data_IF_393637179882
#
_entry.id   IF_393637179882
#
_cell.length_a   1.000
_cell.length_b   1.000
_cell.length_c   1.000
_cell.angle_alpha   90.00
_cell.angle_beta   90.00
_cell.angle_gamma   90.00
#
_symmetry.space_group_name_H-M   'P 1'
#
loop_
_entity.id
_entity.type
_entity.pdbx_description
1 polymer ?
#
# COMPACT_ATOMS: atom_id res chain seq x y z
N UNK A 1 6.53 15.52 -1.59
CA UNK A 1 6.03 15.90 -2.71
C UNK A 1 4.47 15.20 -3.01
N UNK A 2 4.35 14.09 -3.16
CA UNK A 2 2.93 13.61 -3.60
C UNK A 2 1.59 14.16 -2.34
N UNK A 3 2.04 14.02 -0.82
CA UNK A 3 1.17 13.99 0.17
C UNK A 3 0.63 16.11 -0.12
N UNK A 4 1.19 16.74 -0.49
CA UNK A 4 1.10 17.97 0.05
C UNK A 4 0.80 18.40 -1.73
N UNK A 5 0.25 17.89 -2.56
CA UNK A 5 -0.06 18.33 -3.47
C UNK A 5 -1.95 17.03 -4.00
N UNK A 6 -1.76 15.83 -3.47
CA UNK A 6 -2.35 15.08 -3.84
C UNK A 6 -3.28 14.32 -2.37
N UNK A 7 -2.62 15.08 -1.78
CA UNK A 7 -3.40 14.13 0.08
C UNK A 7 -4.73 14.87 0.42
N UNK A 8 -5.53 15.53 -0.50
CA UNK A 8 -6.52 15.49 0.12
C UNK A 8 -7.24 14.80 -1.00
N UNK A 9 -7.21 14.15 -1.91
CA UNK A 9 -8.11 13.21 -2.36
C UNK A 9 -7.41 11.50 -2.42
N UNK A 10 -6.10 12.06 -2.08
CA UNK A 10 -5.78 10.43 -2.58
C UNK A 10 -4.48 9.90 -0.82
N UNK A 11 -4.42 8.66 -0.17
CA UNK A 11 -3.61 8.60 0.66
C UNK A 11 -2.35 6.95 0.13
N UNK A 12 -1.28 7.80 0.10
CA UNK A 12 -0.16 6.27 -0.70
C UNK A 12 -0.05 5.63 0.83
N UNK A 13 0.28 4.20 0.75
CA UNK A 13 0.75 3.20 1.68
C UNK A 13 1.79 2.53 0.69
N UNK A 14 3.01 2.79 1.44
CA UNK A 14 4.18 2.46 0.67
C UNK A 14 4.76 1.33 1.39
N UNK A 15 5.74 0.30 0.85
CA UNK A 15 6.58 -0.74 1.46
C UNK A 15 8.25 -0.55 0.72
N UNK A 16 8.97 0.62 0.93
CA UNK A 16 9.77 0.70 0.51
C UNK A 16 11.54 -0.95 0.55
N UNK A 17 11.97 -0.89 0.35
CA UNK A 17 13.16 -1.25 0.71
C UNK A 17 14.25 -0.89 1.39
N UNK A 18 14.43 -1.64 3.00
CA UNK A 18 15.17 -0.81 3.83
C UNK A 18 16.71 -0.66 3.36
N UNK A 19 17.53 -1.01 2.66
CA UNK A 19 18.59 -0.95 2.38
C UNK A 19 18.45 0.38 1.36
N UNK A 20 17.59 0.13 0.32
CA UNK A 20 17.53 0.24 -0.87
C UNK A 20 16.68 1.85 -1.21
N UNK A 21 16.16 2.68 -0.54
CA UNK A 21 14.16 3.09 -0.43
C UNK A 21 14.17 3.80 -1.76
N UNK A 22 15.51 3.94 -2.57
CA UNK A 22 15.47 4.77 -3.99
C UNK A 22 15.39 3.48 -5.07
N UNK A 23 15.64 2.11 -4.43
CA UNK A 23 15.98 1.44 -5.77
C UNK A 23 14.21 1.46 -6.20
N UNK A 24 14.46 0.79 -7.66
CA UNK A 24 13.42 -0.02 -8.52
C UNK A 24 12.19 -1.25 -7.40
N UNK A 25 12.28 -1.05 -6.57
CA UNK A 25 12.14 -2.39 -5.39
C UNK A 25 11.45 -1.89 -4.33
N UNK A 26 10.05 -1.72 -4.12
CA UNK A 26 8.98 -1.05 -3.92
C UNK A 26 7.64 -1.79 -4.07
N UNK A 27 6.73 -2.07 -3.25
CA UNK A 27 4.97 -1.75 -3.23
C UNK A 27 4.10 -0.54 -2.75
N UNK A 28 3.28 -0.12 -3.53
CA UNK A 28 2.51 1.09 -3.24
C UNK A 28 0.68 0.55 -3.26
N UNK A 29 -0.09 1.41 -2.62
CA UNK A 29 -1.11 1.51 -2.61
C UNK A 29 -1.40 3.04 -3.05
N UNK A 30 -2.16 3.38 -3.73
CA UNK A 30 -2.83 4.80 -3.79
C UNK A 30 -4.31 5.18 -3.85
N UNK A 31 -4.95 4.64 -2.54
CA UNK A 31 -6.55 5.12 -2.58
C UNK A 31 -6.47 6.05 -2.47
N UNK A 32 -7.88 6.12 -3.77
CA UNK A 32 -8.53 7.37 -3.36
C UNK A 32 -9.69 7.22 -2.49
N UNK A 33 -10.05 8.41 -1.63
CA UNK A 33 -10.85 8.80 0.09
C UNK A 33 -12.10 8.96 -0.75
N UNK A 34 -12.00 9.19 -1.76
CA UNK A 34 -13.63 9.42 -2.27
C UNK A 34 -14.49 7.89 -2.37
N UNK A 35 -13.93 7.13 -2.23
CA UNK A 35 -14.03 5.87 -2.90
C UNK A 35 -13.97 4.61 -1.74
N UNK A 36 -12.78 4.65 -0.73
CA UNK A 36 -12.72 3.86 0.41
C UNK A 36 -12.13 4.64 1.62
N UNK A 37 -12.43 4.15 2.72
CA UNK A 37 -12.41 3.89 4.06
C UNK A 37 -11.06 4.28 4.33
N UNK A 38 -10.23 5.03 4.12
CA UNK A 38 -8.82 5.05 4.01
C UNK A 38 -8.46 5.46 5.72
N UNK A 39 -9.09 5.77 6.29
CA UNK A 39 -8.86 6.13 7.22
C UNK A 39 -8.77 5.07 8.61
N UNK A 40 -9.57 4.39 8.02
CA UNK A 40 -9.84 3.10 9.21
C UNK A 40 -9.07 1.87 8.76
N UNK A 41 -8.16 2.16 7.62
CA UNK A 41 -7.64 0.78 6.93
C UNK A 41 -6.17 0.23 7.28
N UNK A 42 -6.18 -0.92 7.51
CA UNK A 42 -5.15 -1.33 8.41
C UNK A 42 -4.01 -1.88 7.56
N UNK A 43 -3.09 -1.67 7.74
CA UNK A 43 -1.35 -1.97 6.75
C UNK A 43 -0.51 -2.81 7.28
N UNK A 44 -0.59 -3.91 6.80
CA UNK A 44 0.31 -4.86 7.17
C UNK A 44 1.40 -5.44 6.19
N UNK A 45 3.03 -5.08 6.47
CA UNK A 45 4.46 -5.19 5.87
C UNK A 45 4.45 -6.91 6.10
N UNK A 46 4.51 -7.45 4.96
CA UNK A 46 4.57 -8.83 5.21
C UNK A 46 6.14 -9.23 5.06
N UNK A 47 6.98 -8.45 3.85
CA UNK A 47 8.08 -8.40 3.82
C UNK A 47 8.37 -6.85 2.96
N UNK A 48 9.56 -6.48 4.06
CA UNK A 48 9.82 -4.86 3.61
C UNK A 48 10.19 -4.86 2.27
N UNK A 49 9.67 -4.05 1.48
CA UNK A 49 9.71 -4.10 0.08
C UNK A 49 8.95 -4.45 -0.57
N UNK A 50 8.59 -5.58 -0.83
CA UNK A 50 8.40 -6.61 -1.62
C UNK A 50 6.40 -6.81 -1.34
N UNK A 51 6.11 -7.33 -0.13
CA UNK A 51 4.17 -7.91 0.05
C UNK A 51 4.25 -6.67 1.47
N UNK A 52 3.08 -6.05 0.60
CA UNK A 52 2.30 -5.06 1.36
C UNK A 52 0.75 -4.97 1.56
N UNK A 53 0.08 -5.50 2.83
CA UNK A 53 -1.82 -6.28 2.53
C UNK A 53 -1.88 -5.19 3.49
N UNK A 54 -3.26 -4.30 2.85
CA UNK A 54 -4.27 -3.49 2.80
C UNK A 54 -5.84 -4.25 3.46
N UNK A 55 -6.20 -4.06 4.73
CA UNK A 55 -7.20 -4.42 4.97
C UNK A 55 -8.31 -3.18 4.87
N UNK A 56 -9.54 -3.02 4.25
CA UNK A 56 -9.82 -2.14 4.33
C UNK A 56 -11.54 -2.07 4.25
N UNK A 57 -11.83 -1.39 5.51
CA UNK A 57 -13.29 -1.32 5.66
C UNK A 57 -14.29 -1.26 4.18
N UNK A 58 -15.03 -2.24 4.42
CA UNK A 58 -16.34 -2.26 2.96
C UNK A 58 -17.39 -2.10 3.75
N UNK A 59 -18.60 -2.20 3.17
CA UNK A 59 -19.97 -2.28 3.00
C UNK A 59 -20.80 -3.58 4.43
N UNK A 60 -21.34 -3.65 4.95
CA UNK A 60 -21.97 -3.54 5.85
C UNK A 60 -20.97 -4.65 6.76
N UNK A 61 -19.92 -3.98 7.42
CA UNK A 61 -19.42 -4.64 8.21
C UNK A 61 -18.09 -5.65 7.34
N UNK A 62 -18.11 -5.47 6.45
CA UNK A 62 -17.24 -6.47 5.37
C UNK A 62 -15.84 -6.22 5.13
N UNK A 63 -15.32 -6.39 5.17
CA UNK A 63 -13.50 -6.25 4.45
C UNK A 63 -12.87 -6.45 3.50
N UNK A 64 -12.35 -5.92 2.33
CA UNK A 64 -11.64 -5.58 0.86
C UNK A 64 -10.17 -5.70 1.60
N UNK A 65 -9.48 -7.28 1.18
CA UNK A 65 -8.26 -7.74 1.69
C UNK A 65 -7.14 -7.34 0.42
N UNK A 66 -6.34 -6.73 -0.24
CA UNK A 66 -5.68 -6.77 -0.71
C UNK A 66 -3.99 -7.45 -0.62
N UNK A 67 -3.65 -7.63 -0.95
CA UNK A 67 -2.31 -8.29 -0.85
C UNK A 67 -1.16 -7.29 -2.42
N UNK A 68 -0.51 -6.88 -2.28
CA UNK A 68 0.35 -6.18 -3.12
C UNK A 68 1.72 -7.21 -3.09
N UNK A 69 2.16 -7.83 -4.15
CA UNK A 69 3.32 -8.44 -4.24
C UNK A 69 4.25 -8.41 -5.10
N UNK A 70 5.29 -7.86 -4.78
CA UNK A 70 6.72 -7.87 -5.80
C UNK A 70 7.50 -9.30 -5.64
N UNK A 71 7.35 -10.30 -6.76
CA UNK A 71 7.84 -11.43 -7.35
C UNK A 71 9.46 -11.15 -7.51
N UNK A 72 10.58 -11.56 -7.48
CA UNK A 72 11.89 -11.39 -8.19
C UNK A 72 11.52 -12.09 -9.56
N UNK A 73 12.05 -11.81 -10.23
CA UNK A 73 12.24 -12.63 -11.80
C UNK A 73 13.01 -13.65 -11.91
N UNK A 74 13.87 -14.28 -10.47
CA UNK A 74 14.74 -14.79 -10.23
C UNK A 74 15.06 -15.87 -9.49
N UNK A 75 14.58 -17.15 -9.00
CA UNK A 75 14.47 -17.64 -8.06
C UNK A 75 15.56 -17.70 -7.43
N UNK A 76 15.84 -17.29 -6.35
CA UNK A 76 17.19 -17.53 -5.28
C UNK A 76 16.96 -18.95 -4.87
#
# INVERSE_FOLDING_TARGET
MFNNVFGSWFKLFHSAHPEKATSTTGVAFVLNKNYLDVGNTREYELIPGRALMLVIPWHKGKFLVILNVYAPNHPK
#
